data_IF_003935181803
#
_entry.id   IF_003935181803
#
_cell.length_a   1.000
_cell.length_b   1.000
_cell.length_c   1.000
_cell.angle_alpha   90.00
_cell.angle_beta   90.00
_cell.angle_gamma   90.00
#
_symmetry.space_group_name_H-M   'P 1'
#
loop_
_entity.id
_entity.type
_entity.pdbx_description
1 polymer ?
#
# COMPACT_ATOMS: atom_id res chain seq x y z
N UNK A 1 -60.55 -27.62 18.37
CA UNK A 1 -59.61 -27.98 17.59
C UNK A 1 -58.70 -27.32 17.39
N UNK A 2 -58.36 -25.83 17.86
CA UNK A 2 -57.19 -25.56 18.59
C UNK A 2 -55.93 -25.27 17.41
N UNK A 3 -56.20 -24.01 16.28
CA UNK A 3 -56.01 -22.24 17.06
C UNK A 3 -54.21 -22.88 16.68
N UNK A 4 -53.97 -22.47 15.33
CA UNK A 4 -52.60 -21.74 14.20
C UNK A 4 -52.51 -20.39 15.09
N UNK A 5 -52.42 -19.72 15.94
CA UNK A 5 -52.86 -17.79 16.15
C UNK A 5 -51.48 -18.03 17.02
N UNK A 6 -50.11 -18.18 16.90
CA UNK A 6 -48.98 -17.14 17.82
C UNK A 6 -47.57 -17.14 16.65
N UNK A 7 -47.62 -17.91 15.59
CA UNK A 7 -46.27 -17.65 15.05
C UNK A 7 -45.67 -16.47 14.03
N UNK A 8 -46.43 -15.16 14.69
CA UNK A 8 -45.78 -13.69 14.01
C UNK A 8 -45.00 -13.70 15.48
N UNK A 9 -43.99 -12.67 15.04
CA UNK A 9 -43.28 -11.57 16.14
C UNK A 9 -42.48 -12.50 16.60
N UNK A 10 -40.95 -12.74 16.33
CA UNK A 10 -40.11 -12.99 17.57
C UNK A 10 -39.09 -13.55 16.25
N UNK A 11 -38.47 -12.46 14.98
CA UNK A 11 -37.15 -12.53 14.77
C UNK A 11 -36.53 -12.33 15.77
N UNK A 12 -35.37 -12.93 16.82
CA UNK A 12 -34.86 -12.21 18.27
C UNK A 12 -33.70 -11.46 17.58
N UNK A 13 -33.47 -10.53 18.37
CA UNK A 13 -32.62 -9.47 18.14
C UNK A 13 -31.12 -10.13 17.95
N UNK A 14 -30.89 -11.53 18.84
CA UNK A 14 -30.09 -12.31 18.53
C UNK A 14 -29.66 -12.97 17.31
N UNK A 15 -30.64 -13.03 16.22
CA UNK A 15 -30.57 -13.12 14.80
C UNK A 15 -29.75 -12.08 14.12
N UNK A 16 -30.06 -10.67 13.80
CA UNK A 16 -29.89 -9.39 13.87
C UNK A 16 -28.56 -9.10 14.42
N UNK A 17 -27.93 -9.88 15.52
CA UNK A 17 -26.30 -9.31 15.70
C UNK A 17 -25.64 -10.33 15.20
N UNK A 18 -25.91 -11.70 15.08
CA UNK A 18 -25.03 -12.51 14.16
C UNK A 18 -24.73 -12.47 12.45
N UNK A 19 -25.62 -11.70 12.17
CA UNK A 19 -25.81 -11.20 10.69
C UNK A 19 -24.86 -10.24 10.80
N UNK A 20 -24.93 -8.90 11.78
CA UNK A 20 -24.13 -7.75 11.18
C UNK A 20 -22.60 -8.53 12.25
N UNK A 21 -22.65 -9.10 13.14
CA UNK A 21 -20.76 -10.20 13.35
C UNK A 21 -20.82 -10.75 11.78
N UNK A 22 -21.22 -10.98 11.01
CA UNK A 22 -21.05 -12.18 9.63
C UNK A 22 -20.68 -11.04 8.94
N UNK A 23 -21.59 -10.08 8.41
CA UNK A 23 -20.98 -9.11 7.50
C UNK A 23 -19.41 -8.03 7.87
N UNK A 24 -19.77 -7.99 9.26
CA UNK A 24 -18.22 -7.34 9.89
C UNK A 24 -17.18 -8.13 9.77
N UNK A 25 -17.04 -9.20 9.72
CA UNK A 25 -15.87 -10.65 9.60
C UNK A 25 -15.70 -10.81 7.93
N UNK A 26 -16.69 -10.72 7.17
CA UNK A 26 -16.82 -10.60 5.84
C UNK A 26 -15.68 -9.39 5.48
N UNK A 27 -16.00 -8.24 5.62
CA UNK A 27 -15.45 -7.14 5.33
C UNK A 27 -13.92 -7.08 6.05
N UNK A 28 -13.82 -7.53 7.12
CA UNK A 28 -12.45 -7.40 7.37
C UNK A 28 -11.57 -8.65 6.92
N UNK A 29 -12.18 -9.77 6.66
CA UNK A 29 -11.77 -10.55 5.27
C UNK A 29 -11.23 -10.37 4.29
N UNK A 30 -12.09 -9.35 3.60
CA UNK A 30 -11.92 -8.56 2.41
C UNK A 30 -10.66 -7.22 2.38
N UNK A 31 -10.81 -6.91 3.35
CA UNK A 31 -9.49 -6.34 3.37
C UNK A 31 -8.06 -6.16 2.81
N UNK A 32 -7.72 -5.73 2.60
CA UNK A 32 -6.21 -5.79 1.47
C UNK A 32 -4.75 -5.77 2.26
N UNK A 33 -4.21 -6.59 2.81
CA UNK A 33 -3.72 -7.55 3.87
C UNK A 33 -2.47 -6.65 3.02
N UNK A 34 -1.86 -5.64 3.00
CA UNK A 34 -0.84 -5.07 3.03
C UNK A 34 0.38 -5.38 3.32
N UNK A 35 0.76 -5.92 4.32
CA UNK A 35 2.10 -6.52 4.62
C UNK A 35 1.77 -8.47 5.32
N UNK A 36 0.57 -8.45 5.32
CA UNK A 36 0.08 -10.01 5.86
C UNK A 36 0.69 -11.17 5.43
N UNK A 37 0.45 -10.87 3.80
CA UNK A 37 0.52 -11.82 2.77
C UNK A 37 1.52 -11.81 1.65
N UNK A 38 2.56 -12.68 1.87
CA UNK A 38 4.24 -12.48 0.94
C UNK A 38 4.35 -12.02 -0.22
N UNK A 39 4.63 -11.11 -0.45
CA UNK A 39 4.30 -9.94 -2.00
C UNK A 39 5.20 -11.39 -2.70
N UNK A 40 4.70 -11.84 -3.48
CA UNK A 40 5.12 -12.89 -4.94
C UNK A 40 5.75 -11.75 -5.68
N UNK A 41 5.56 -10.27 -6.04
CA UNK A 41 6.38 -10.16 -7.04
C UNK A 41 7.61 -9.37 -6.58
N UNK A 42 7.58 -8.94 -5.76
CA UNK A 42 8.93 -8.55 -5.02
C UNK A 42 10.31 -9.47 -5.28
N UNK A 43 9.61 -10.60 -5.79
CA UNK A 43 11.22 -11.11 -6.70
C UNK A 43 11.52 -10.72 -7.53
N UNK A 44 10.55 -10.24 -8.43
CA UNK A 44 10.88 -9.63 -9.57
C UNK A 44 11.61 -8.06 -9.26
N UNK A 45 11.65 -7.37 -8.38
CA UNK A 45 12.75 -6.20 -8.12
C UNK A 45 13.88 -6.29 -7.23
N UNK A 46 14.83 -5.50 -6.82
CA UNK A 46 14.94 -4.92 -6.24
C UNK A 46 14.80 -4.19 -5.04
N UNK A 47 14.94 -4.38 -4.04
CA UNK A 47 14.54 -3.99 -2.97
C UNK A 47 15.39 -3.35 -1.84
N UNK A 48 15.28 -1.71 -2.00
CA UNK A 48 15.92 -0.91 -0.56
C UNK A 48 14.38 -0.39 -0.01
N UNK A 49 14.92 -1.21 1.54
CA UNK A 49 13.74 -1.08 2.77
C UNK A 49 14.41 0.13 3.51
N UNK A 50 13.39 0.63 4.00
CA UNK A 50 12.97 2.53 4.73
C UNK A 50 14.32 3.31 4.05
N UNK A 51 13.63 3.79 3.05
CA UNK A 51 14.03 4.40 1.76
C UNK A 51 13.26 4.65 1.19
N UNK A 52 13.19 6.17 1.12
CA UNK A 52 11.95 6.99 0.03
C UNK A 52 13.29 7.67 -1.43
N UNK A 53 12.61 8.27 -2.01
CA UNK A 53 12.86 8.80 -3.38
C UNK A 53 12.93 10.17 -2.53
N UNK A 54 14.90 10.87 -3.20
CA UNK A 54 14.68 11.89 -3.00
C UNK A 54 13.83 13.13 -3.82
N UNK A 55 13.52 14.40 -2.95
CA UNK A 55 13.07 15.37 -3.28
C UNK A 55 13.09 16.00 -4.95
N UNK A 56 14.16 16.25 -5.63
CA UNK A 56 14.05 16.39 -7.02
C UNK A 56 13.14 15.39 -8.00
N UNK A 57 13.83 14.34 -7.60
CA UNK A 57 12.62 12.93 -8.16
C UNK A 57 10.92 12.91 -7.74
N UNK A 58 10.50 13.57 -8.55
CA UNK A 58 8.89 13.92 -8.32
C UNK A 58 8.00 12.64 -9.34
N UNK A 59 7.50 11.54 -8.33
CA UNK A 59 6.72 10.37 -9.00
C UNK A 59 5.90 11.17 -10.55
N UNK A 60 5.55 10.76 -11.45
CA UNK A 60 5.02 10.78 -12.58
C UNK A 60 3.91 10.57 -12.17
N UNK A 61 3.18 9.58 -11.20
CA UNK A 61 1.84 8.89 -11.26
C UNK A 61 1.88 8.15 -9.81
N UNK A 62 0.99 8.49 -8.82
CA UNK A 62 0.69 7.71 -7.70
C UNK A 62 -0.86 6.47 -7.83
N UNK A 63 -0.95 5.49 -7.09
CA UNK A 63 -2.17 4.92 -7.17
C UNK A 63 -3.32 6.20 -6.57
N UNK A 64 -4.59 6.28 -7.08
CA UNK A 64 -5.86 6.49 -7.09
C UNK A 64 -6.23 6.30 -5.71
N UNK A 65 -5.93 4.98 -5.22
CA UNK A 65 -6.57 4.96 -4.09
C UNK A 65 -5.56 3.75 -3.18
N UNK A 66 -4.43 4.72 -3.15
CA UNK A 66 -3.06 4.32 -2.40
C UNK A 66 -3.75 3.20 -1.02
N UNK A 67 -4.92 3.51 -0.45
CA UNK A 67 -4.93 2.75 1.16
C UNK A 67 -5.46 1.04 0.44
N UNK A 68 -6.32 1.00 -0.23
CA UNK A 68 -6.95 -0.13 -0.64
C UNK A 68 -5.55 -0.77 -1.10
N UNK A 69 -4.70 -0.26 -1.97
CA UNK A 69 -3.31 -0.79 -3.19
C UNK A 69 -2.47 -2.15 -1.69
N UNK A 70 -2.78 -3.20 -2.62
CA UNK A 70 -1.38 -4.20 -2.21
C UNK A 70 -0.01 -3.61 -2.94
N UNK A 71 0.96 -4.35 -1.94
CA UNK A 71 2.15 -4.42 -2.41
C UNK A 71 2.56 -4.64 -4.14
N UNK A 72 1.57 -6.08 -4.16
CA UNK A 72 1.97 -6.99 -5.37
C UNK A 72 0.79 -5.91 -6.72
N UNK A 73 0.12 -5.18 -6.23
CA UNK A 73 -1.07 -4.72 -7.14
C UNK A 73 -0.03 -3.33 -7.46
N UNK A 74 0.37 -2.80 -6.58
CA UNK A 74 1.61 -1.10 -6.89
C UNK A 74 2.84 -2.11 -7.79
N UNK A 75 3.06 -3.04 -7.41
CA UNK A 75 4.56 -3.68 -8.07
C UNK A 75 4.54 -4.05 -9.39
N UNK A 76 3.02 -4.58 -9.94
CA UNK A 76 2.79 -5.12 -11.23
C UNK A 76 2.01 -4.07 -12.34
N UNK A 77 1.41 -2.66 -11.40
CA UNK A 77 1.21 -1.66 -12.41
C UNK A 77 2.40 -1.10 -12.94
N UNK A 78 3.41 -1.21 -12.08
CA UNK A 78 4.66 -0.80 -12.89
C UNK A 78 5.49 -1.65 -13.64
N UNK A 79 5.25 -2.87 -13.08
CA UNK A 79 5.99 -3.83 -14.36
C UNK A 79 5.31 -3.85 -15.74
N UNK A 80 4.74 -3.52 -15.52
CA UNK A 80 3.59 -3.13 -16.54
C UNK A 80 3.43 -1.70 -17.57
N UNK A 81 3.81 -1.12 -16.95
CA UNK A 81 4.02 0.69 -17.35
C UNK A 81 5.56 0.66 -17.98
N UNK A 82 5.40 0.52 -19.28
CA UNK A 82 7.02 1.06 -19.94
C UNK A 82 7.81 1.97 -19.27
N UNK A 83 6.95 3.21 -18.60
CA UNK A 83 7.44 4.28 -18.26
C UNK A 83 8.66 4.29 -16.75
N UNK A 84 7.88 3.00 -16.00
CA UNK A 84 7.99 3.10 -14.65
C UNK A 84 9.30 2.10 -14.55
N UNK A 85 10.50 2.93 -13.69
CA UNK A 85 11.83 2.61 -13.22
C UNK A 85 12.08 2.75 -11.59
N UNK A 86 11.15 2.91 -11.00
CA UNK A 86 11.24 2.66 -9.48
C UNK A 86 9.67 2.77 -9.18
N UNK A 87 9.19 1.95 -7.91
CA UNK A 87 8.39 2.11 -7.16
C UNK A 87 8.42 2.56 -5.47
N UNK A 88 7.79 3.39 -5.45
CA UNK A 88 8.02 3.32 -3.85
C UNK A 88 6.40 3.00 -3.18
N UNK A 89 6.84 2.02 -2.30
CA UNK A 89 5.87 1.52 -1.61
C UNK A 89 5.71 1.79 -0.12
N UNK A 90 4.51 1.64 0.64
CA UNK A 90 5.17 1.50 2.24
C UNK A 90 4.00 2.95 3.29
N UNK A 91 4.30 2.58 4.03
CA UNK A 91 2.85 3.38 5.52
C UNK A 91 3.78 5.07 5.20
N UNK A 92 3.09 5.76 5.20
CA UNK A 92 3.15 7.15 5.55
C UNK A 92 2.26 7.76 6.82
N UNK A 93 3.03 8.65 7.21
CA UNK A 93 2.33 9.21 8.66
C UNK A 93 1.80 7.98 9.65
N UNK A 94 2.05 6.99 10.04
CA UNK A 94 1.85 6.64 11.07
C UNK A 94 0.56 6.11 10.97
N UNK A 95 -0.27 6.27 10.59
CA UNK A 95 -1.92 5.89 10.34
C UNK A 95 -2.93 5.22 9.35
N UNK A 96 -1.81 4.01 8.95
CA UNK A 96 -2.15 3.02 8.26
C UNK A 96 -2.24 3.15 6.54
N UNK A 97 -1.88 4.31 6.31
CA UNK A 97 -2.24 5.40 4.84
C UNK A 97 -0.84 4.72 4.25
N UNK A 98 -0.85 3.70 3.11
CA UNK A 98 -0.15 3.65 2.13
C UNK A 98 0.05 4.44 0.94
N UNK A 99 1.14 4.59 0.76
CA UNK A 99 1.58 5.03 -0.34
C UNK A 99 1.83 4.26 -1.57
N UNK A 100 1.33 4.31 -3.03
CA UNK A 100 1.84 3.62 -4.33
C UNK A 100 2.53 4.63 -5.09
N UNK A 101 3.59 4.59 -5.28
CA UNK A 101 4.17 6.04 -6.04
C UNK A 101 5.18 5.62 -6.89
N UNK A 102 5.11 5.97 -8.25
CA UNK A 102 5.81 5.26 -9.83
C UNK A 102 6.34 6.51 -10.11
N UNK A 103 7.50 6.07 -10.67
CA UNK A 103 8.87 7.30 -11.08
C UNK A 103 9.38 6.72 -12.30
N UNK A 104 9.22 7.67 -13.66
CA UNK A 104 10.28 7.50 -14.57
C UNK A 104 11.92 7.67 -14.92
N UNK A 105 12.27 8.63 -13.21
CA UNK A 105 13.30 8.34 -13.20
C UNK A 105 13.70 7.99 -11.52
N UNK A 106 15.04 7.05 -11.22
CA UNK A 106 15.58 7.22 -9.76
C UNK A 106 17.26 7.38 -9.54
N UNK A 107 17.22 6.92 -8.37
CA UNK A 107 18.60 7.35 -7.63
C UNK A 107 18.94 6.19 -6.80
N UNK A 108 20.30 5.44 -6.55
CA UNK A 108 20.16 4.27 -5.33
C UNK A 108 21.29 5.20 -4.54
N UNK A 109 21.90 6.43 -4.87
CA UNK A 109 23.12 7.06 -3.85
C UNK A 109 22.48 8.19 -3.09
N UNK A 110 21.73 8.66 -3.29
CA UNK A 110 20.67 9.69 -2.47
C UNK A 110 19.71 9.56 -2.00
N UNK A 111 19.30 8.56 -1.51
CA UNK A 111 18.17 7.56 -0.76
C UNK A 111 18.15 8.33 0.09
N UNK A 112 16.87 8.63 0.80
CA UNK A 112 16.04 9.38 1.96
C UNK A 112 15.75 7.83 2.72
N UNK A 113 16.75 8.09 4.27
CA UNK A 113 15.90 7.14 5.51
C UNK A 113 14.55 7.64 5.58
N UNK A 114 13.45 6.76 5.47
CA UNK A 114 11.94 6.66 5.79
C UNK A 114 11.40 5.26 6.56
N UNK A 115 11.31 5.22 7.65
CA UNK A 115 10.47 4.16 7.88
C UNK A 115 9.61 3.78 7.41
N UNK A 116 9.73 2.07 7.29
CA UNK A 116 8.23 1.74 6.64
C UNK A 116 7.85 1.86 5.51
N UNK A 117 8.64 2.75 4.25
CA UNK A 117 8.49 2.77 2.60
C UNK A 117 9.74 2.52 2.50
N UNK A 118 9.70 1.48 1.09
CA UNK A 118 10.42 0.64 0.38
C UNK A 118 9.93 0.90 -1.39
N UNK A 119 11.48 1.36 -1.49
CA UNK A 119 11.76 1.32 -2.84
C UNK A 119 11.86 0.01 -4.00
N UNK A 120 11.09 -0.24 -4.90
CA UNK A 120 11.24 -1.44 -5.52
C UNK A 120 12.06 -0.75 -6.93
N UNK A 121 12.93 -1.47 -7.48
CA UNK A 121 13.33 -1.24 -8.81
C UNK A 121 13.19 -2.62 -9.48
N UNK A 122 12.32 -1.94 -10.89
CA UNK A 122 11.92 -3.73 -11.62
C UNK A 122 13.33 -4.44 -11.84
N UNK A 123 13.74 -5.61 -11.83
CA UNK A 123 14.38 -6.03 -12.55
C UNK A 123 14.77 -6.33 -14.06
N UNK A 124 15.25 -7.00 -15.09
CA UNK A 124 15.04 -7.53 -15.90
C UNK A 124 13.75 -8.46 -16.50
N UNK A 125 13.12 -7.81 -17.49
CA UNK A 125 11.26 -8.44 -17.79
C UNK A 125 11.77 -10.34 -17.72
N UNK A 126 12.93 -10.83 -18.57
CA UNK A 126 13.34 -12.30 -18.68
C UNK A 126 13.76 -12.57 -17.16
N UNK A 127 14.01 -11.99 -16.03
CA UNK A 127 14.56 -12.52 -15.05
C UNK A 127 13.90 -12.92 -13.94
N UNK A 128 12.24 -12.24 -14.22
CA UNK A 128 11.48 -12.56 -13.43
C UNK A 128 10.06 -13.87 -13.89
N UNK A 129 10.31 -14.81 -12.87
CA UNK A 129 9.82 -16.17 -13.44
C UNK A 129 8.42 -16.30 -12.65
N UNK A 130 8.05 -14.87 -12.22
CA UNK A 130 6.55 -15.04 -11.18
C UNK A 130 5.31 -15.04 -12.28
N UNK A 131 4.32 -15.47 -11.83
CA UNK A 131 3.19 -15.31 -12.85
C UNK A 131 2.09 -14.71 -12.38
N UNK A 132 1.92 -13.36 -12.50
CA UNK A 132 1.14 -11.78 -12.17
C UNK A 132 -0.49 -11.84 -13.28
N UNK A 133 -0.45 -12.37 -13.80
CA UNK A 133 -1.58 -12.07 -14.76
C UNK A 133 -3.23 -12.17 -14.62
N UNK A 134 -3.09 -12.38 -13.15
CA UNK A 134 -3.94 -12.55 -12.16
C UNK A 134 -4.16 -11.12 -11.37
N UNK A 135 -3.12 -10.47 -11.29
CA UNK A 135 -2.96 -9.61 -10.36
C UNK A 135 -3.29 -8.12 -11.19
N UNK A 136 -4.42 -7.88 -10.42
CA UNK A 136 -4.95 -6.23 -11.30
C UNK A 136 -4.31 -5.19 -10.92
N UNK A 137 -3.99 -4.43 -11.80
CA UNK A 137 -3.31 -3.30 -12.15
C UNK A 137 -4.10 -1.90 -11.50
N UNK A 138 -3.39 -1.30 -10.75
CA UNK A 138 -4.19 0.45 -10.23
C UNK A 138 -4.27 1.48 -11.17
N UNK A 139 -5.32 1.73 -10.69
CA UNK A 139 -5.79 3.40 -11.36
C UNK A 139 -4.85 4.19 -11.07
N UNK A 140 -4.19 5.17 -12.13
CA UNK A 140 -3.19 5.87 -11.64
C UNK A 140 -4.08 7.24 -11.54
N UNK A 141 -2.84 8.30 -10.87
CA UNK A 141 -3.67 9.53 -10.64
C UNK A 141 -2.71 10.14 -10.38
N UNK A 142 -2.69 11.89 -10.99
CA UNK A 142 -1.62 12.80 -10.80
C UNK A 142 -1.38 13.07 -9.62
N UNK A 143 0.91 13.11 -9.45
CA UNK A 143 1.09 13.40 -7.89
C UNK A 143 0.59 14.18 -7.24
N UNK A 144 0.53 14.31 -5.92
CA UNK A 144 -0.31 15.10 -4.71
C UNK A 144 0.85 16.15 -4.28
N UNK A 145 0.80 17.55 -4.14
CA UNK A 145 2.01 17.86 -3.72
C UNK A 145 2.20 17.71 -2.17
N UNK A 146 1.31 16.87 -1.17
CA UNK A 146 1.40 16.26 0.07
C UNK A 146 2.62 15.10 -0.26
N UNK A 147 2.85 14.66 -0.84
CA UNK A 147 4.23 13.78 -1.30
C UNK A 147 5.76 14.60 -1.39
N UNK A 148 5.77 15.40 -1.33
CA UNK A 148 7.00 16.72 -1.91
C UNK A 148 7.18 17.19 -0.01
N UNK A 149 5.86 17.83 0.51
CA UNK A 149 5.77 18.02 1.86
C UNK A 149 5.86 16.88 2.57
N UNK A 150 5.66 15.59 2.58
CA UNK A 150 5.90 14.45 3.10
C UNK A 150 7.54 14.42 3.30
N UNK A 151 8.26 14.26 2.16
CA UNK A 151 9.47 14.05 1.88
C UNK A 151 10.22 14.71 2.57
N UNK A 152 10.29 16.37 2.28
CA UNK A 152 10.59 17.76 3.16
C UNK A 152 10.51 17.38 4.95
N UNK A 153 9.14 16.97 5.18
CA UNK A 153 9.90 16.80 6.58
C UNK A 153 10.12 15.59 7.12
N UNK A 154 10.38 14.54 6.46
CA UNK A 154 11.47 13.36 7.25
C UNK A 154 12.87 13.88 6.84
N UNK A 155 13.21 14.58 6.27
CA UNK A 155 14.20 15.33 5.84
C UNK A 155 14.68 15.97 6.80
N UNK A 156 13.85 17.13 7.18
CA UNK A 156 13.74 17.87 8.61
C UNK A 156 13.87 17.42 9.94
N UNK A 157 13.47 16.07 10.09
CA UNK A 157 13.33 15.04 10.76
C UNK A 157 14.72 14.44 11.27
N UNK A 158 15.17 14.19 10.27
CA UNK A 158 16.49 13.83 9.89
C UNK A 158 17.89 14.96 10.31
N UNK A 159 17.61 15.93 9.87
CA UNK A 159 18.15 16.93 10.21
C UNK A 159 18.41 17.79 12.17
N UNK A 160 17.34 17.00 12.62
CA UNK A 160 17.48 17.40 13.99
C UNK A 160 18.04 16.40 14.65
N UNK A 161 18.77 16.87 15.68
CA UNK A 161 19.13 16.25 16.99
C UNK A 161 18.02 15.91 17.60
N UNK A 162 17.87 14.45 17.73
CA UNK A 162 16.90 13.98 18.65
C UNK A 162 17.52 14.33 19.90
N UNK A 163 16.56 15.22 20.96
CA UNK A 163 17.39 15.78 21.96
C UNK A 163 17.09 14.56 23.32
N UNK A 164 16.51 13.58 22.83
CA UNK A 164 16.49 12.68 24.00
C UNK A 164 17.33 11.11 23.52
N UNK A 165 17.87 11.40 22.57
CA UNK A 165 19.35 10.79 21.92
C UNK A 165 20.61 10.86 22.81
N UNK A 166 20.89 11.81 23.63
CA UNK A 166 22.25 12.13 24.39
C UNK A 166 21.92 10.66 25.05
N UNK A 167 22.88 10.15 24.43
CA UNK A 167 23.53 8.97 25.36
C UNK A 167 25.10 9.05 25.53
#
# INVERSE_FOLDING_TARGET
LLSFSSIRSMIAPSFLILIEIFFRIIEAYDRPNHFGNPCMLCKCFVEYTDRDMPIPFNPYAVAKDSYSSTEDQCLVTCFKDTRCKAVVYGLIGGRDVFTCEFYEKTTVNELIYTPNINIYLPKRKSDCKVHFDHIQTLTMSRPQEEIMKRKANYLALLEHQNPFAIG
#
